data_IF_816894791189
#
_entry.id   IF_816894791189
#
_cell.length_a   1.000
_cell.length_b   1.000
_cell.length_c   1.000
_cell.angle_alpha   90.00
_cell.angle_beta   90.00
_cell.angle_gamma   90.00
#
_symmetry.space_group_name_H-M   'P 1'
#
loop_
_entity.id
_entity.type
_entity.pdbx_description
1 polymer ?
#
# COMPACT_ATOMS: atom_id res chain seq x y z
N UNK A 1 12.44 -17.14 5.45
CA UNK A 1 12.83 -16.31 4.42
C UNK A 1 12.33 -16.73 2.89
N UNK A 2 13.76 -18.11 2.65
CA UNK A 2 13.58 -18.22 1.70
C UNK A 2 12.11 -19.06 1.16
N UNK A 3 11.76 -20.18 2.14
CA UNK A 3 10.15 -20.47 2.17
C UNK A 3 9.24 -19.27 1.59
N UNK A 4 9.25 -18.56 2.09
CA UNK A 4 7.70 -17.60 2.39
C UNK A 4 8.25 -17.00 0.43
N UNK A 5 9.03 -16.99 0.27
CA UNK A 5 9.43 -16.16 -1.42
C UNK A 5 8.61 -17.14 -2.35
N UNK A 6 9.65 -18.47 -1.76
CA UNK A 6 8.84 -20.23 -2.94
C UNK A 6 7.55 -20.21 -2.93
N UNK A 7 6.82 -19.75 -1.67
CA UNK A 7 5.38 -19.72 -1.71
C UNK A 7 4.48 -19.16 -2.29
N UNK A 8 5.43 -17.73 -3.01
CA UNK A 8 3.97 -16.83 -3.79
C UNK A 8 4.24 -17.87 -5.16
N UNK A 9 3.04 -17.79 -5.44
CA UNK A 9 3.01 -18.27 -7.19
C UNK A 9 3.20 -17.04 -7.88
N UNK A 10 4.25 -16.49 -8.31
CA UNK A 10 4.55 -15.16 -8.66
C UNK A 10 3.95 -14.71 -10.60
N UNK A 11 3.68 -16.20 -11.10
CA UNK A 11 2.88 -16.23 -12.30
C UNK A 11 1.76 -16.05 -12.75
N UNK A 12 1.20 -16.39 -11.03
CA UNK A 12 -0.60 -15.92 -10.79
C UNK A 12 -0.60 -14.44 -10.71
N UNK A 13 -0.07 -13.58 -10.23
CA UNK A 13 0.12 -12.07 -10.01
C UNK A 13 -0.20 -11.36 -11.34
N UNK A 14 -0.95 -10.19 -11.72
CA UNK A 14 -1.37 -9.87 -12.68
C UNK A 14 -0.22 -8.48 -12.78
N UNK A 15 0.10 -8.73 -14.22
CA UNK A 15 1.31 -7.32 -14.18
C UNK A 15 1.18 -7.05 -16.37
N UNK A 16 1.48 -5.96 -16.56
CA UNK A 16 1.46 -5.72 -17.76
C UNK A 16 2.44 -6.82 -18.74
N UNK A 17 2.03 -7.74 -19.79
CA UNK A 17 2.50 -8.64 -20.29
C UNK A 17 4.33 -8.68 -20.72
N UNK A 18 4.40 -7.55 -21.25
CA UNK A 18 5.69 -7.19 -22.01
C UNK A 18 6.45 -6.42 -20.97
N UNK A 19 6.41 -6.31 -19.47
CA UNK A 19 6.69 -5.47 -18.53
C UNK A 19 7.28 -6.33 -16.92
N UNK A 20 6.34 -6.89 -16.87
CA UNK A 20 6.20 -7.57 -15.90
C UNK A 20 7.03 -9.32 -15.79
N UNK A 21 7.34 -9.43 -15.42
CA UNK A 21 8.81 -10.88 -15.38
C UNK A 21 8.72 -11.30 -14.08
N UNK A 22 7.57 -12.59 -13.80
CA UNK A 22 7.47 -12.88 -12.61
C UNK A 22 8.53 -14.21 -11.95
N UNK A 23 9.71 -14.22 -13.06
CA UNK A 23 10.88 -15.03 -12.93
C UNK A 23 11.79 -14.35 -11.70
N UNK A 24 11.53 -12.69 -12.79
CA UNK A 24 12.93 -12.05 -12.22
C UNK A 24 12.26 -11.50 -10.46
N UNK A 25 10.80 -11.35 -9.90
CA UNK A 25 10.51 -11.13 -8.89
C UNK A 25 10.95 -11.96 -8.11
N UNK A 26 11.20 -13.41 -8.22
CA UNK A 26 11.14 -14.40 -7.29
C UNK A 26 12.75 -14.62 -7.21
N UNK A 27 13.64 -14.68 -8.29
CA UNK A 27 15.17 -14.73 -8.50
C UNK A 27 15.51 -13.70 -7.73
N UNK A 28 14.95 -12.22 -7.89
CA UNK A 28 15.63 -11.19 -7.13
C UNK A 28 14.95 -11.36 -5.76
N UNK A 29 14.20 -11.69 -5.08
CA UNK A 29 13.86 -11.52 -3.66
C UNK A 29 14.69 -12.84 -3.58
N UNK A 30 15.21 -13.75 -4.04
CA UNK A 30 16.20 -14.42 -3.22
C UNK A 30 17.53 -14.39 -3.22
N UNK A 31 17.68 -13.53 -4.17
CA UNK A 31 19.34 -13.18 -4.61
C UNK A 31 19.03 -12.18 -3.52
N UNK A 32 18.60 -11.60 -3.45
CA UNK A 32 18.64 -10.17 -1.99
C UNK A 32 18.69 -10.85 -1.07
N UNK A 33 18.09 -11.79 -0.55
CA UNK A 33 17.79 -12.17 0.77
C UNK A 33 19.46 -13.12 1.22
N UNK A 34 20.00 -13.39 0.16
CA UNK A 34 21.07 -14.56 0.25
C UNK A 34 22.57 -13.20 -0.01
N UNK A 35 21.96 -12.08 -0.17
CA UNK A 35 23.33 -10.91 -0.30
C UNK A 35 24.05 -10.48 0.06
N UNK A 36 25.84 -10.80 -0.02
CA UNK A 36 26.41 -10.91 1.40
C UNK A 36 27.41 -9.46 0.83
N UNK A 37 27.02 -8.92 0.25
CA UNK A 37 27.88 -7.78 -0.20
C UNK A 37 27.14 -6.87 -0.68
N UNK A 38 28.09 -5.48 -1.34
CA UNK A 38 26.91 -4.36 -2.36
C UNK A 38 26.78 -4.47 -3.58
N UNK A 39 27.42 -5.75 -4.78
CA UNK A 39 27.22 -6.06 -5.84
C UNK A 39 26.35 -6.46 -6.10
N UNK A 40 26.02 -8.13 -5.16
CA UNK A 40 25.41 -9.27 -4.95
C UNK A 40 23.90 -8.38 -4.87
N UNK A 41 23.79 -7.17 -3.69
CA UNK A 41 22.32 -6.28 -3.74
C UNK A 41 22.01 -5.63 -4.62
N UNK A 42 23.09 -4.95 -5.19
CA UNK A 42 22.84 -4.41 -6.77
C UNK A 42 22.34 -4.98 -7.97
N UNK A 43 22.73 -6.30 -7.91
CA UNK A 43 22.35 -7.43 -9.29
C UNK A 43 21.33 -7.60 -8.96
N UNK A 44 20.73 -7.99 -7.20
CA UNK A 44 19.07 -8.44 -6.89
C UNK A 44 18.21 -7.35 -7.33
N UNK A 45 18.73 -5.84 -7.01
CA UNK A 45 18.10 -4.84 -6.96
C UNK A 45 17.70 -4.85 -8.27
N UNK A 46 18.57 -4.81 -9.24
CA UNK A 46 18.34 -4.78 -10.53
C UNK A 46 17.37 -5.64 -11.17
N UNK A 47 17.49 -7.23 -11.20
CA UNK A 47 16.06 -8.00 -11.30
C UNK A 47 14.71 -7.56 -11.31
N UNK A 48 14.69 -6.42 -9.73
CA UNK A 48 13.47 -6.25 -9.22
C UNK A 48 13.14 -5.20 -9.78
N UNK A 49 14.18 -4.40 -9.95
CA UNK A 49 13.46 -2.78 -10.18
C UNK A 49 13.29 -3.05 -12.41
N UNK A 50 14.06 -4.01 -12.73
CA UNK A 50 13.97 -4.26 -14.30
C UNK A 50 13.18 -5.12 -14.35
N UNK A 51 11.77 -5.33 -13.70
CA UNK A 51 10.30 -6.01 -14.37
C UNK A 51 9.81 -6.84 -13.05
N UNK A 52 10.62 -7.14 -12.08
CA UNK A 52 10.13 -7.69 -10.91
C UNK A 52 9.06 -7.34 -10.07
N UNK A 53 9.00 -6.37 -9.94
CA UNK A 53 8.27 -5.49 -9.19
C UNK A 53 7.65 -4.00 -9.26
N UNK A 54 8.71 -3.34 -10.22
CA UNK A 54 8.70 -2.22 -10.65
C UNK A 54 9.54 -2.18 -12.35
N UNK A 55 9.46 -1.13 -12.92
CA UNK A 55 9.86 -0.96 -13.74
C UNK A 55 10.72 -0.13 -13.75
N UNK A 56 11.77 0.47 -13.80
CA UNK A 56 12.43 1.93 -13.27
C UNK A 56 12.82 2.40 -14.57
N UNK A 57 12.65 2.02 -15.38
CA UNK A 57 12.58 3.20 -16.40
C UNK A 57 11.66 3.68 -17.13
N UNK A 58 10.25 3.21 -16.66
CA UNK A 58 9.10 3.88 -17.29
C UNK A 58 8.24 4.52 -15.62
N UNK A 59 9.00 3.84 -14.32
CA UNK A 59 8.54 4.11 -13.04
C UNK A 59 6.82 3.85 -13.13
N UNK A 60 6.52 2.47 -13.89
CA UNK A 60 5.52 1.68 -13.58
C UNK A 60 5.93 0.75 -12.40
N UNK A 61 4.87 0.84 -11.43
CA UNK A 61 4.74 -0.26 -10.15
C UNK A 61 3.88 -1.61 -10.34
N UNK A 62 4.00 -2.75 -10.49
CA UNK A 62 3.22 -3.72 -10.95
C UNK A 62 2.61 -4.04 -8.93
N UNK A 63 0.97 -4.47 -9.16
CA UNK A 63 0.94 -5.56 -8.84
C UNK A 63 1.91 -6.98 -7.73
N UNK A 64 2.78 -6.97 -8.13
CA UNK A 64 3.57 -7.72 -7.09
C UNK A 64 4.51 -7.00 -6.45
N UNK A 65 4.84 -5.72 -6.20
CA UNK A 65 5.29 -4.74 -5.46
C UNK A 65 4.79 -5.02 -3.68
N UNK A 66 3.05 -5.27 -4.07
CA UNK A 66 2.11 -5.09 -2.75
C UNK A 66 2.88 -6.67 -2.09
N UNK A 67 2.81 -7.59 -3.05
CA UNK A 67 3.30 -8.69 -2.20
C UNK A 67 4.35 -9.33 -1.87
N UNK A 68 5.44 -8.63 -2.44
CA UNK A 68 6.91 -8.21 -1.95
C UNK A 68 7.09 -7.69 -1.00
N UNK A 69 6.81 -6.33 -0.76
CA UNK A 69 6.90 -5.83 0.37
C UNK A 69 7.07 -6.26 1.71
N UNK A 70 6.29 -6.99 2.36
CA UNK A 70 6.66 -8.11 3.33
C UNK A 70 7.63 -8.30 3.99
N UNK A 71 8.17 -8.91 2.35
CA UNK A 71 9.15 -9.96 1.98
C UNK A 71 10.61 -9.06 2.03
N UNK A 72 10.53 -7.87 1.37
CA UNK A 72 11.57 -6.83 1.15
C UNK A 72 11.89 -6.42 2.56
N UNK A 73 10.55 -6.10 3.69
CA UNK A 73 10.60 -5.55 4.68
C UNK A 73 11.92 -6.82 5.93
N UNK A 74 11.53 -7.91 5.73
CA UNK A 74 11.83 -9.17 6.34
C UNK A 74 13.71 -9.02 5.93
N UNK A 75 13.87 -9.19 4.68
CA UNK A 75 15.39 -8.62 4.05
C UNK A 75 16.03 -7.40 4.75
N UNK A 76 15.39 -6.60 4.75
CA UNK A 76 15.84 -5.45 5.43
C UNK A 76 16.08 -5.15 7.04
N UNK A 77 14.94 -6.36 7.80
CA UNK A 77 15.53 -6.37 8.97
C UNK A 77 16.50 -7.46 9.18
N UNK A 78 16.75 -8.27 8.43
CA UNK A 78 17.30 -9.76 8.85
C UNK A 78 18.85 -9.84 8.14
N UNK A 79 18.92 -9.19 6.96
CA UNK A 79 20.04 -8.91 5.93
C UNK A 79 21.11 -8.34 5.97
N UNK A 80 21.79 -8.78 4.84
CA UNK A 80 22.98 -7.63 4.86
C UNK A 80 23.04 -5.99 4.75
N UNK A 81 23.65 -5.34 5.42
CA UNK A 81 22.99 -4.27 5.40
C UNK A 81 23.07 -3.55 3.79
N UNK A 82 23.76 -3.66 2.93
CA UNK A 82 23.34 -3.46 1.22
C UNK A 82 22.15 -4.18 0.70
N UNK A 83 21.58 -5.38 1.45
CA UNK A 83 20.04 -6.04 1.06
C UNK A 83 19.29 -4.87 1.53
N UNK A 84 19.20 -4.68 2.99
CA UNK A 84 18.45 -3.55 3.52
C UNK A 84 18.53 -2.21 2.74
N UNK A 85 19.44 -1.46 2.44
CA UNK A 85 19.63 -0.85 1.12
C UNK A 85 18.67 -0.70 0.37
N UNK A 86 19.26 -1.66 -0.31
CA UNK A 86 18.48 -2.25 -1.42
C UNK A 86 16.87 -2.35 -1.32
N UNK A 87 16.50 -2.85 -0.40
CA UNK A 87 15.11 -3.54 -0.07
C UNK A 87 14.49 -2.30 0.25
N UNK A 88 14.25 -1.46 1.05
CA UNK A 88 13.97 -0.11 1.36
C UNK A 88 14.32 0.61 0.14
N UNK A 89 14.54 0.74 -0.78
CA UNK A 89 14.86 2.19 -1.98
C UNK A 89 13.74 1.44 -2.75
N UNK A 90 13.91 0.40 -3.21
CA UNK A 90 12.83 -0.64 -4.04
C UNK A 90 11.48 -0.71 -3.41
N UNK A 91 10.72 -0.64 -2.07
CA UNK A 91 9.79 -0.08 -1.44
C UNK A 91 9.27 1.47 -1.64
N UNK A 92 10.41 2.44 -1.91
CA UNK A 92 10.08 4.03 -1.97
C UNK A 92 9.61 3.96 -3.22
N UNK A 93 10.66 3.03 -4.17
CA UNK A 93 10.46 3.10 -5.73
C UNK A 93 9.06 2.86 -5.78
N UNK A 94 8.94 1.48 -5.19
CA UNK A 94 7.20 1.51 -5.55
C UNK A 94 6.06 2.19 -4.48
N UNK A 95 6.87 2.75 -4.22
CA UNK A 95 5.41 3.60 -2.92
C UNK A 95 5.26 5.03 -3.62
N UNK A 96 6.45 5.48 -4.90
CA UNK A 96 6.33 6.68 -5.80
C UNK A 96 6.00 6.85 -7.08
N UNK A 97 6.04 5.38 -7.34
CA UNK A 97 5.32 4.84 -8.71
C UNK A 97 4.37 4.75 -8.96
N UNK A 98 3.44 4.89 -10.39
CA UNK A 98 2.24 4.68 -10.81
C UNK A 98 2.15 3.44 -11.44
N UNK A 99 1.20 2.38 -11.20
CA UNK A 99 0.37 1.34 -11.67
C UNK A 99 0.17 1.79 -13.08
N UNK A 100 -0.04 0.50 -14.23
CA UNK A 100 -0.51 0.62 -15.40
C UNK A 100 -1.93 0.40 -14.89
N UNK A 101 -2.74 0.98 -15.79
CA UNK A 101 -4.78 1.39 -15.59
C UNK A 101 -5.12 0.02 -15.87
N UNK A 102 -4.41 -1.07 -15.99
CA UNK A 102 -5.21 -2.38 -15.71
C UNK A 102 -4.42 -2.92 -14.17
N UNK A 103 -3.99 -2.77 -14.12
CA UNK A 103 -2.92 -2.97 -12.91
C UNK A 103 -2.96 -2.47 -11.76
N UNK A 104 -4.05 -1.83 -11.26
CA UNK A 104 -3.43 -0.74 -10.14
C UNK A 104 -4.34 -1.35 -8.86
N UNK A 105 -4.42 -2.57 -8.56
CA UNK A 105 -5.02 -3.25 -7.50
C UNK A 105 -4.85 -4.96 -6.88
N UNK A 106 -4.75 -4.96 -5.98
CA UNK A 106 -4.63 -6.11 -5.03
C UNK A 106 -5.47 -6.52 -4.33
N UNK A 107 -5.62 -7.98 -4.52
CA UNK A 107 -6.36 -8.94 -3.16
C UNK A 107 -5.44 -8.57 -1.71
N UNK A 108 -5.91 -8.55 -1.15
CA UNK A 108 -5.51 -8.31 0.41
C UNK A 108 -6.21 -9.28 1.21
N UNK A 109 -5.85 -9.44 2.84
CA UNK A 109 -6.37 -9.47 3.98
C UNK A 109 -7.47 -8.28 4.35
N UNK A 110 -7.81 -7.76 4.10
CA UNK A 110 -8.73 -6.49 4.30
C UNK A 110 -8.84 -5.81 3.40
N UNK A 111 -9.15 -6.38 1.86
CA UNK A 111 -10.01 -5.51 1.01
C UNK A 111 -9.50 -6.20 -0.26
N UNK A 112 -10.45 -6.22 -1.09
CA UNK A 112 -10.24 -7.33 -2.40
C UNK A 112 -9.84 -6.61 -3.77
N UNK A 113 -9.98 -5.26 -3.30
CA UNK A 113 -9.45 -4.68 -4.64
C UNK A 113 -8.35 -3.20 -4.15
N UNK A 114 -7.70 -3.52 -3.43
CA UNK A 114 -6.67 -2.39 -2.78
C UNK A 114 -6.22 -1.60 -3.40
N UNK A 115 -5.57 -0.30 -3.95
CA UNK A 115 -5.00 0.34 -4.50
C UNK A 115 -3.33 -0.43 -4.08
N UNK A 116 -2.35 -0.42 -5.00
CA UNK A 116 -1.14 -1.15 -4.67
C UNK A 116 -0.81 -0.50 -3.72
N UNK A 117 -0.22 1.12 -3.49
CA UNK A 117 0.51 2.30 -2.73
C UNK A 117 -0.57 2.17 -1.25
N UNK A 118 -1.60 1.47 -1.55
CA UNK A 118 -2.31 1.47 -0.13
C UNK A 118 -1.94 0.32 0.92
N UNK A 119 -1.86 -0.91 -0.64
CA UNK A 119 -1.50 -2.51 0.35
C UNK A 119 0.45 -2.15 0.80
N UNK A 120 0.84 -1.27 -0.24
CA UNK A 120 2.27 -1.39 0.60
C UNK A 120 2.53 -0.60 1.87
N UNK A 121 1.75 0.87 1.51
CA UNK A 121 1.80 1.63 2.70
C UNK A 121 0.89 0.41 4.04
N UNK A 122 -0.06 -0.16 3.86
CA UNK A 122 -0.29 -0.94 5.13
C UNK A 122 0.88 -2.19 5.46
N UNK A 123 1.34 -2.55 4.79
CA UNK A 123 2.80 -3.59 5.60
C UNK A 123 4.05 -2.23 5.91
N UNK A 124 4.21 -1.10 5.57
CA UNK A 124 4.88 -0.64 6.38
C UNK A 124 4.29 0.44 7.27
N UNK A 125 3.14 0.39 8.24
CA UNK A 125 2.64 0.58 9.00
C UNK A 125 2.79 -0.71 10.53
N UNK A 126 2.71 -1.60 9.61
CA UNK A 126 2.54 -2.83 10.29
C UNK A 126 4.42 -3.19 10.95
N UNK A 127 5.16 -2.56 10.01
CA UNK A 127 6.76 -2.15 10.49
C UNK A 127 7.12 -1.04 11.08
N UNK A 128 6.41 0.05 11.51
CA UNK A 128 6.33 1.25 12.09
C UNK A 128 7.90 0.60 13.85
N UNK A 129 7.63 0.09 14.29
CA UNK A 129 8.81 0.07 15.04
C UNK A 129 10.49 -0.17 14.69
N UNK A 130 10.25 -1.28 13.69
CA UNK A 130 11.36 -1.17 13.00
C UNK A 130 12.09 -0.40 12.16
N UNK A 131 10.95 -0.01 11.11
CA UNK A 131 11.26 1.78 10.36
C UNK A 131 11.57 3.10 11.17
N UNK A 132 11.22 2.74 12.60
CA UNK A 132 11.10 4.49 13.32
C UNK A 132 12.62 3.74 13.92
N UNK A 133 12.90 2.69 14.54
CA UNK A 133 14.37 2.43 14.09
C UNK A 133 15.40 2.40 13.29
N UNK A 134 15.41 3.13 11.94
CA UNK A 134 15.88 3.04 10.89
C UNK A 134 16.26 4.58 10.79
N UNK A 135 15.48 5.49 11.81
CA UNK A 135 15.67 7.18 11.70
C UNK A 135 15.35 7.78 10.55
N UNK A 136 15.57 8.71 10.14
CA UNK A 136 15.23 9.58 8.95
C UNK A 136 14.95 8.75 7.69
N UNK A 137 15.37 7.72 7.47
CA UNK A 137 15.20 6.90 6.14
C UNK A 137 13.99 6.29 6.33
N UNK A 138 13.68 5.48 7.48
CA UNK A 138 12.45 4.76 7.76
C UNK A 138 11.16 5.72 8.29
N UNK A 139 11.42 6.70 8.89
CA UNK A 139 10.73 8.18 9.22
C UNK A 139 10.00 8.74 8.05
N UNK A 140 10.52 8.98 6.80
CA UNK A 140 10.30 9.05 5.32
C UNK A 140 9.05 8.45 4.87
N UNK A 141 9.72 6.69 4.91
CA UNK A 141 8.82 5.74 4.38
C UNK A 141 7.79 6.07 5.23
N UNK A 142 8.03 6.10 6.52
CA UNK A 142 6.51 6.52 7.27
C UNK A 142 5.66 7.26 6.97
N UNK A 143 6.35 8.16 6.80
CA UNK A 143 5.55 9.78 6.58
C UNK A 143 4.97 9.82 5.14
N UNK A 144 5.59 9.02 3.86
CA UNK A 144 4.98 8.83 2.71
C UNK A 144 3.80 8.13 2.74
N UNK A 145 3.93 6.77 3.50
CA UNK A 145 2.64 5.32 4.56
C UNK A 145 1.48 6.08 4.63
N UNK A 146 1.58 7.20 5.05
CA UNK A 146 1.09 8.04 5.74
C UNK A 146 -0.43 8.95 5.13
N UNK A 147 0.68 9.14 3.73
CA UNK A 147 -0.50 9.93 3.03
C UNK A 147 -1.45 8.89 2.71
N UNK A 148 -1.25 7.59 2.14
CA UNK A 148 -2.60 6.12 2.36
C UNK A 148 -3.09 6.38 3.14
N UNK A 149 -4.09 6.82 3.75
CA UNK A 149 -5.28 6.97 5.10
C UNK A 149 -6.24 5.63 4.22
N UNK A 150 -6.30 4.73 5.56
CA UNK A 150 -8.02 3.96 5.18
C UNK A 150 -8.39 4.35 5.91
N UNK A 151 -9.78 4.29 6.11
CA UNK A 151 -10.86 3.98 6.78
C UNK A 151 -11.96 2.75 7.09
N UNK A 152 -12.35 2.47 8.29
CA UNK A 152 -13.27 1.39 7.95
C UNK A 152 -14.01 2.04 8.94
N UNK A 153 -15.47 1.77 8.15
CA UNK A 153 -16.88 2.35 8.87
C UNK A 153 -17.21 1.00 10.13
N UNK A 154 -17.22 1.75 11.60
CA UNK A 154 -18.28 0.36 12.23
C UNK A 154 -19.66 1.17 12.33
N UNK A 155 -19.79 2.63 12.58
CA UNK A 155 -21.32 2.51 12.62
C UNK A 155 -21.62 3.88 11.84
N UNK A 156 -23.00 4.30 11.48
CA UNK A 156 -23.03 5.55 10.67
C UNK A 156 -24.80 6.09 10.90
N UNK A 157 -24.57 7.49 11.86
CA UNK A 157 -25.48 8.21 12.10
C UNK A 157 -25.99 9.16 10.99
N UNK A 158 -27.13 9.14 10.58
CA UNK A 158 -28.24 10.50 9.68
C UNK A 158 -27.29 11.45 10.42
N UNK A 159 -26.95 12.28 9.98
CA UNK A 159 -27.26 14.00 9.72
C UNK A 159 -27.49 15.11 9.09
N UNK A 160 -28.82 15.39 9.12
CA UNK A 160 -29.70 16.41 7.79
C UNK A 160 -29.75 15.31 6.57
N UNK A 161 -28.65 15.99 5.31
CA UNK A 161 -28.98 15.48 4.08
C UNK A 161 -27.68 14.70 4.68
N UNK A 162 -26.57 14.67 5.49
CA UNK A 162 -25.16 13.97 4.95
C UNK A 162 -25.20 12.65 5.88
N UNK A 163 -24.12 11.91 6.14
CA UNK A 163 -23.88 11.01 7.30
C UNK A 163 -22.48 11.15 7.91
N UNK A 164 -22.47 10.94 9.27
CA UNK A 164 -21.35 11.10 10.25
C UNK A 164 -21.23 9.69 10.32
N UNK A 165 -19.95 9.08 9.69
CA UNK A 165 -19.61 7.66 9.77
C UNK A 165 -18.52 7.79 10.77
N UNK A 166 -18.24 7.00 11.98
CA UNK A 166 -17.56 6.67 12.81
C UNK A 166 -16.95 5.23 12.48
N UNK A 167 -15.38 4.96 12.73
CA UNK A 167 -14.76 4.06 12.53
C UNK A 167 -13.76 4.88 12.84
N UNK A 168 -12.48 3.20 12.18
CA UNK A 168 -11.21 3.38 12.60
C UNK A 168 -10.21 4.27 11.28
N UNK A 169 -9.64 5.02 12.05
CA UNK A 169 -8.66 5.60 10.19
C UNK A 169 -7.33 5.46 10.96
N UNK A 170 -6.45 4.88 9.70
CA UNK A 170 -5.37 4.05 9.67
C UNK A 170 -4.57 5.32 8.83
N UNK A 171 -3.56 6.12 8.87
CA UNK A 171 -2.51 6.98 8.20
C UNK A 171 -3.12 8.30 8.40
N UNK A 172 -2.83 9.41 8.01
CA UNK A 172 -3.44 10.36 7.59
C UNK A 172 -4.02 11.60 6.71
N UNK A 173 -5.81 10.93 7.62
CA UNK A 173 -6.92 12.02 6.25
C UNK A 173 -6.00 13.34 6.08
N UNK A 174 -6.14 14.12 4.87
CA UNK A 174 -5.81 15.47 4.60
C UNK A 174 -7.09 16.96 4.98
N UNK A 175 -6.58 17.55 5.27
CA UNK A 175 -7.49 18.20 5.48
C UNK A 175 -8.59 19.11 4.73
N UNK A 176 -9.67 19.15 4.59
CA UNK A 176 -10.51 19.42 3.58
C UNK A 176 -11.44 18.51 3.45
N UNK A 177 -12.42 18.86 1.77
CA UNK A 177 -13.28 17.50 1.68
C UNK A 177 -12.34 16.84 0.58
N UNK A 178 -12.36 15.48 0.43
CA UNK A 178 -11.27 15.03 -0.54
C UNK A 178 -12.59 13.39 -1.23
N UNK A 179 -12.47 13.30 -2.39
CA UNK A 179 -12.86 12.21 -2.84
C UNK A 179 -12.52 10.82 -2.00
N UNK A 180 -13.45 9.65 -2.18
CA UNK A 180 -12.86 8.66 -1.57
C UNK A 180 -13.68 6.95 -2.01
N UNK A 181 -12.62 6.39 -2.39
CA UNK A 181 -13.68 5.33 -2.91
C UNK A 181 -14.28 4.08 -1.56
N UNK A 182 -15.51 3.95 -1.77
CA UNK A 182 -16.02 3.10 -0.63
C UNK A 182 -15.80 1.91 -1.05
N UNK A 183 -15.43 0.82 -0.20
CA UNK A 183 -15.57 -0.28 -1.01
C UNK A 183 -16.15 -1.23 0.42
N UNK A 184 -17.12 -2.41 -0.73
CA UNK A 184 -17.69 -3.30 -0.01
C UNK A 184 -18.72 -4.14 -0.93
N UNK A 185 -18.15 -5.15 -0.20
CA UNK A 185 -18.94 -6.43 -1.12
C UNK A 185 -17.89 -6.88 -1.92
N UNK A 186 -16.82 -6.37 -2.72
CA UNK A 186 -16.34 -6.80 -3.79
C UNK A 186 -16.48 -5.57 -4.65
N UNK A 187 -17.33 -4.32 -4.29
CA UNK A 187 -17.74 -3.30 -5.33
C UNK A 187 -17.18 -2.08 -4.86
N UNK A 188 -16.72 -1.09 -5.83
CA UNK A 188 -16.67 0.06 -5.27
C UNK A 188 -17.35 1.06 -5.74
N UNK A 189 -17.24 2.24 -4.87
CA UNK A 189 -18.50 3.64 -5.14
C UNK A 189 -17.72 4.81 -5.09
N UNK A 190 -17.37 5.92 -5.47
CA UNK A 190 -16.96 6.74 -5.31
C UNK A 190 -17.68 7.99 -4.89
N UNK A 191 -17.28 8.28 -3.62
CA UNK A 191 -17.57 9.58 -2.66
C UNK A 191 -17.25 10.67 -2.87
N UNK A 192 -17.74 11.94 -3.62
CA UNK A 192 -17.31 12.74 -3.97
C UNK A 192 -16.51 13.71 -3.10
N UNK A 193 -17.73 13.71 -1.19
CA UNK A 193 -17.32 14.85 -0.96
C UNK A 193 -17.14 13.97 0.39
N UNK A 194 -15.98 13.67 1.11
CA UNK A 194 -15.95 12.94 2.40
C UNK A 194 -14.59 14.28 3.05
N UNK A 195 -15.01 14.22 4.81
CA UNK A 195 -14.17 15.34 5.31
C UNK A 195 -14.02 14.66 6.23
N UNK A 196 -13.08 14.78 7.34
CA UNK A 196 -12.50 14.55 8.51
C UNK A 196 -13.52 15.84 9.81
N UNK A 197 -14.21 15.15 10.46
CA UNK A 197 -15.17 15.84 11.38
C UNK A 197 -14.28 15.89 12.89
N UNK A 198 -14.05 14.90 13.25
CA UNK A 198 -13.51 14.34 14.66
C UNK A 198 -12.29 13.59 14.36
N UNK A 199 -10.92 13.84 14.45
CA UNK A 199 -9.95 13.40 14.07
C UNK A 199 -9.73 12.43 15.35
N UNK A 200 -8.50 11.22 14.93
CA UNK A 200 -8.25 10.01 16.27
C UNK A 200 -7.63 11.17 17.14
N UNK A 201 -8.60 11.08 18.84
CA UNK A 201 -7.76 11.61 19.77
C UNK A 201 -6.19 10.92 20.49
N UNK A 202 -5.32 11.03 20.75
CA UNK A 202 -3.87 10.53 21.03
C UNK A 202 -4.08 9.00 21.99
N UNK A 203 -3.33 8.51 20.94
CA UNK A 203 -3.47 6.92 20.95
C UNK A 203 -4.42 6.33 20.92
N UNK A 204 -5.74 7.06 20.27
CA UNK A 204 -6.60 6.07 19.60
C UNK A 204 -6.01 5.84 18.52
N UNK A 205 -7.04 5.09 17.37
CA UNK A 205 -7.59 5.27 15.90
C UNK A 205 -9.00 5.59 15.04
N UNK A 206 -9.76 5.90 16.22
CA UNK A 206 -10.99 5.94 16.27
C UNK A 206 -11.15 7.56 15.57
N UNK A 207 -12.07 7.83 14.71
CA UNK A 207 -12.45 8.96 14.18
C UNK A 207 -13.97 8.82 13.64
N UNK A 208 -14.10 10.09 13.24
CA UNK A 208 -15.68 10.82 12.71
C UNK A 208 -15.00 10.93 10.85
N UNK A 209 -15.76 10.31 9.91
CA UNK A 209 -15.70 10.86 8.81
C UNK A 209 -17.02 11.62 8.27
N UNK A 210 -17.55 13.13 7.91
CA UNK A 210 -18.63 13.45 7.46
C UNK A 210 -18.83 12.82 5.93
N UNK A 211 -19.91 12.15 5.73
CA UNK A 211 -19.56 12.04 3.96
C UNK A 211 -21.23 12.32 3.46
N UNK A 212 -21.16 13.70 2.65
CA UNK A 212 -21.89 14.64 2.07
C UNK A 212 -22.82 13.90 0.79
N UNK A 213 -23.99 13.77 1.40
CA UNK A 213 -25.01 13.35 0.20
C UNK A 213 -25.65 11.38 0.12
N UNK A 214 -24.58 10.92 1.06
CA UNK A 214 -24.87 9.50 1.19
C UNK A 214 -25.74 9.25 2.47
N UNK A 215 -26.80 8.47 2.32
CA UNK A 215 -27.68 7.92 3.43
C UNK A 215 -26.65 6.78 4.48
N UNK A 216 -27.04 6.36 5.83
CA UNK A 216 -26.14 5.46 6.40
C UNK A 216 -26.16 3.99 6.16
N UNK A 217 -27.59 4.02 5.41
CA UNK A 217 -27.80 2.36 4.68
C UNK A 217 -26.91 1.78 3.50
N UNK A 218 -26.33 2.81 2.84
CA UNK A 218 -25.33 2.88 1.84
C UNK A 218 -23.84 3.09 2.41
N UNK A 219 -23.93 3.21 3.57
CA UNK A 219 -22.44 3.06 4.12
C UNK A 219 -22.06 1.97 5.12
N UNK A 220 -22.61 0.37 4.96
CA UNK A 220 -22.52 -0.50 6.04
C UNK A 220 -21.46 -0.54 6.16
N UNK A 221 -21.64 -1.19 7.97
CA UNK A 221 -20.69 -1.57 8.60
C UNK A 221 -20.10 -2.50 8.21
N UNK A 222 -17.88 -1.93 7.98
CA UNK A 222 -17.35 -3.18 7.30
C UNK A 222 -16.61 -2.70 6.11
N UNK A 223 -17.25 -1.79 5.81
CA UNK A 223 -17.19 -0.60 4.32
C UNK A 223 -15.75 -0.16 4.83
N UNK A 224 -14.95 -0.14 3.61
CA UNK A 224 -13.55 0.22 3.69
C UNK A 224 -13.27 1.60 2.88
N UNK A 225 -13.09 2.92 3.28
CA UNK A 225 -12.70 3.55 2.36
C UNK A 225 -11.09 3.85 2.43
N UNK A 226 -10.88 4.23 0.89
CA UNK A 226 -9.41 4.90 0.87
C UNK A 226 -9.77 5.92 -0.18
N UNK A 227 -8.18 6.84 -0.40
CA UNK A 227 -8.27 7.96 -1.00
C UNK A 227 -8.75 7.98 -2.49
N UNK A 228 -9.01 8.11 -3.32
CA UNK A 228 -10.05 8.19 -4.33
C UNK A 228 -8.21 8.62 -5.62
N UNK A 229 -7.54 9.42 -5.26
CA UNK A 229 -6.49 9.47 -5.74
C UNK A 229 -5.37 8.64 -5.98
N UNK A 230 -5.53 7.54 -5.14
CA UNK A 230 -4.39 6.42 -4.84
C UNK A 230 -4.79 5.12 -6.40
N UNK A 231 -5.95 5.31 -6.58
CA UNK A 231 -6.68 4.94 -7.87
C UNK A 231 -6.61 5.30 -9.33
N UNK A 232 -6.60 6.70 -8.98
CA UNK A 232 -6.23 6.93 -10.21
C UNK A 232 -5.58 7.76 -10.79
N UNK A 233 -4.40 7.38 -9.81
CA UNK A 233 -2.90 7.41 -10.16
C UNK A 233 -2.59 6.68 -11.29
N UNK A 234 -2.03 6.96 -12.69
CA UNK A 234 -2.00 5.72 -13.86
C UNK A 234 -0.35 6.37 -14.47
N UNK A 235 -0.07 5.21 -14.66
CA UNK A 235 1.37 5.50 -15.60
C UNK A 235 1.15 5.65 -17.17
#
# INVERSE_FOLDING_TARGET
>A
MLDAINAVDWGAIPGHPDWYEPARAERGLRALADAANLVEAAEASSLLGGGGIVHGHSAAVFPAAAVATPLLLDIAQQGHPAARDAALGLVDEALSSYPHGEYTRVTTSFGAAVPICCAIAHQLRTRSAFLVGLGKRGGALLADAAKHWRFEIRECVADSNDTAAFGTLVGCFPSGVHAAELHVGGEIAVLDEVALEYPPVDGSVEACLRVTGWRPVELPPGAVLFAAECSERVH
#
